data_IF_331193303035
#
_entry.id   IF_331193303035
#
_cell.length_a   1.000
_cell.length_b   1.000
_cell.length_c   1.000
_cell.angle_alpha   90.00
_cell.angle_beta   90.00
_cell.angle_gamma   90.00
#
_symmetry.space_group_name_H-M   'P 1'
#
loop_
_entity.id
_entity.type
_entity.pdbx_description
1 polymer ?
#
# COMPACT_ATOMS: atom_id res chain seq x y z
N UNK A 1 0.91 -3.07 22.26
CA UNK A 1 -0.28 -2.13 21.00
C UNK A 1 -1.02 -2.45 20.30
N UNK A 2 -0.67 -3.44 19.54
CA UNK A 2 -1.68 -4.75 18.39
C UNK A 2 -2.63 -4.95 19.72
N UNK A 3 -2.82 -5.37 20.95
CA UNK A 3 -3.58 -5.86 21.83
C UNK A 3 -5.01 -4.65 22.23
N UNK A 4 -4.55 -3.41 22.42
CA UNK A 4 -5.38 -2.31 22.24
C UNK A 4 -6.25 -2.19 21.54
N UNK A 5 -5.71 -2.55 19.62
CA UNK A 5 -6.56 -1.83 18.85
C UNK A 5 -7.57 -3.17 18.40
N UNK A 6 -6.95 -4.16 18.67
CA UNK A 6 -7.83 -5.75 18.17
C UNK A 6 -9.22 -5.29 18.27
N UNK A 7 -10.04 -4.77 19.20
CA UNK A 7 -11.15 -4.60 19.51
C UNK A 7 -11.76 -3.94 17.91
N UNK A 8 -10.77 -2.92 17.59
CA UNK A 8 -11.58 -2.10 16.71
C UNK A 8 -10.91 -2.26 15.37
N UNK A 9 -10.19 -3.13 15.04
CA UNK A 9 -9.66 -3.51 13.84
C UNK A 9 -9.41 -4.95 13.23
N UNK A 10 -9.91 -5.52 12.26
CA UNK A 10 -9.28 -6.70 11.80
C UNK A 10 -8.17 -6.92 10.91
N UNK A 11 -7.89 -5.60 10.66
CA UNK A 11 -6.46 -5.61 9.61
C UNK A 11 -5.63 -4.51 10.27
N UNK A 12 -4.20 -5.01 10.02
CA UNK A 12 -3.45 -4.20 9.72
C UNK A 12 -2.50 -4.13 8.98
N UNK A 13 -1.88 -2.96 8.94
CA UNK A 13 -0.66 -2.89 7.12
C UNK A 13 0.67 -2.53 8.37
N UNK A 14 1.31 -3.50 7.53
CA UNK A 14 3.47 -2.76 8.04
C UNK A 14 3.93 -2.43 6.57
N UNK A 15 4.92 -1.99 6.57
CA UNK A 15 5.41 -1.07 5.22
C UNK A 15 6.85 -1.73 5.32
N UNK A 16 7.75 -2.60 6.36
CA UNK A 16 9.07 -2.90 6.15
C UNK A 16 8.94 -4.47 6.81
N UNK A 17 9.77 -5.69 6.20
CA UNK A 17 10.14 -6.61 6.34
C UNK A 17 11.34 -6.94 6.98
N UNK A 18 11.83 -6.18 7.38
CA UNK A 18 13.03 -5.74 8.40
C UNK A 18 13.28 -5.13 9.75
N UNK A 19 14.67 -4.74 10.31
CA UNK A 19 14.74 -4.17 11.38
C UNK A 19 13.64 -3.87 12.64
N UNK A 20 12.96 -5.37 12.74
CA UNK A 20 12.28 -5.69 13.80
C UNK A 20 10.44 -5.88 13.30
N UNK A 21 10.40 -4.69 12.27
CA UNK A 21 8.73 -4.92 11.48
C UNK A 21 8.60 -5.96 10.97
N UNK A 22 9.63 -7.59 11.26
CA UNK A 22 9.07 -8.76 10.51
C UNK A 22 8.03 -9.42 11.97
N UNK A 23 8.28 -8.73 13.33
CA UNK A 23 7.69 -9.15 14.14
C UNK A 23 6.43 -9.21 13.96
N UNK A 24 5.31 -7.97 13.31
CA UNK A 24 4.68 -7.56 13.41
C UNK A 24 3.57 -8.57 13.32
N UNK A 25 3.59 -8.96 11.88
CA UNK A 25 2.79 -10.17 11.23
C UNK A 25 2.47 -11.21 11.86
N UNK A 26 3.23 -11.51 12.58
CA UNK A 26 3.72 -12.74 13.52
C UNK A 26 2.70 -12.31 14.47
N UNK A 27 2.51 -11.40 15.80
CA UNK A 27 2.03 -11.00 16.61
C UNK A 27 0.48 -10.66 16.20
N UNK A 28 0.45 -10.14 14.90
CA UNK A 28 -1.24 -9.65 14.41
C UNK A 28 -1.83 -11.67 14.52
N UNK A 29 -0.90 -12.43 13.55
CA UNK A 29 -1.72 -13.68 13.58
C UNK A 29 -2.07 -14.21 14.63
N UNK A 30 -1.03 -14.54 16.21
CA UNK A 30 -1.52 -14.67 17.34
C UNK A 30 -2.99 -14.13 17.93
N UNK A 31 -2.94 -12.82 17.12
CA UNK A 31 -4.01 -11.62 18.32
C UNK A 31 -5.33 -12.00 17.11
N UNK A 32 -5.58 -13.18 15.50
CA UNK A 32 -6.23 -13.04 14.93
C UNK A 32 -6.72 -11.64 13.93
N UNK A 33 -5.69 -10.84 13.91
CA UNK A 33 -5.65 -9.74 13.18
C UNK A 33 -5.38 -10.21 11.96
N UNK A 34 -5.59 -10.23 10.93
CA UNK A 34 -5.54 -9.96 9.45
C UNK A 34 -4.15 -9.06 8.79
N UNK A 35 -3.17 -9.28 8.10
CA UNK A 35 -1.92 -8.83 7.38
C UNK A 35 -1.62 -8.22 6.24
N UNK A 36 -1.42 -6.98 5.75
CA UNK A 36 -1.30 -6.59 4.85
C UNK A 36 0.50 -5.65 5.27
N UNK A 37 1.11 -6.86 4.45
CA UNK A 37 2.42 -6.45 4.38
C UNK A 37 3.26 -5.80 3.60
N UNK A 38 3.99 -4.70 3.64
CA UNK A 38 4.86 -4.25 2.57
C UNK A 38 6.36 -4.81 2.73
N UNK A 39 7.00 -4.80 1.34
CA UNK A 39 8.17 -4.57 1.27
C UNK A 39 8.90 -2.82 0.91
N UNK A 40 9.39 -2.63 2.16
CA UNK A 40 9.78 -0.97 1.92
C UNK A 40 10.94 -0.84 1.01
N UNK A 41 10.79 -0.42 -0.51
CA UNK A 41 11.93 -0.25 -1.58
C UNK A 41 12.07 1.25 -1.87
N UNK A 42 13.41 1.16 -1.95
CA UNK A 42 13.92 2.59 -2.52
C UNK A 42 15.43 2.09 -3.21
N UNK A 43 16.00 3.45 -3.00
CA UNK A 43 17.62 3.63 -3.96
C UNK A 43 18.64 2.27 -3.37
N UNK A 44 18.34 1.89 -2.57
CA UNK A 44 19.45 1.17 -1.91
C UNK A 44 19.35 -0.50 -2.09
N UNK A 45 20.11 -0.92 -3.05
CA UNK A 45 19.74 -2.25 -3.41
C UNK A 45 19.35 -3.35 -2.60
N UNK A 46 20.98 -3.35 -1.63
CA UNK A 46 21.00 -4.26 -0.68
C UNK A 46 19.53 -4.32 0.46
N UNK A 47 19.00 -3.25 1.04
CA UNK A 47 17.72 -3.38 1.37
C UNK A 47 16.99 -3.72 0.75
N UNK A 48 16.90 -3.43 -0.71
CA UNK A 48 15.63 -3.51 -1.42
C UNK A 48 15.38 -5.47 -1.22
N UNK A 49 16.87 -6.42 -1.40
CA UNK A 49 16.73 -7.79 -1.47
C UNK A 49 16.30 -8.50 0.02
N UNK A 50 16.75 -7.55 1.12
CA UNK A 50 16.23 -8.34 2.36
C UNK A 50 15.15 -7.53 2.41
N UNK A 51 14.12 -6.92 2.10
CA UNK A 51 12.66 -6.49 2.42
C UNK A 51 12.02 -7.72 1.39
N UNK A 52 12.36 -7.49 0.07
CA UNK A 52 11.70 -8.78 -0.82
C UNK A 52 11.86 -9.92 -0.26
N UNK A 53 13.13 -10.57 0.05
CA UNK A 53 13.39 -11.56 0.77
C UNK A 53 12.70 -12.33 1.87
N UNK A 54 12.76 -10.72 2.77
CA UNK A 54 11.61 -11.08 4.32
C UNK A 54 10.42 -10.74 3.87
N UNK A 55 9.63 -10.44 2.80
CA UNK A 55 8.01 -10.54 2.32
C UNK A 55 7.58 -12.25 1.87
N UNK A 56 8.53 -12.65 1.03
CA UNK A 56 8.33 -13.70 0.81
C UNK A 56 8.56 -14.69 1.71
N UNK A 57 9.51 -14.93 2.53
CA UNK A 57 9.54 -15.72 3.76
C UNK A 57 8.54 -15.36 4.84
N UNK A 58 7.95 -14.46 5.29
CA UNK A 58 6.88 -14.09 5.84
C UNK A 58 5.41 -14.50 5.27
N UNK A 59 5.05 -15.03 3.86
CA UNK A 59 3.93 -15.04 3.34
C UNK A 59 3.91 -16.70 3.27
N UNK A 60 5.22 -17.13 3.28
CA UNK A 60 5.55 -18.88 3.07
C UNK A 60 5.40 -18.99 4.44
N UNK A 61 5.54 -18.24 5.63
CA UNK A 61 5.07 -18.89 6.86
C UNK A 61 3.31 -18.99 7.24
N UNK A 62 3.00 -18.14 6.51
CA UNK A 62 2.05 -17.65 6.56
C UNK A 62 1.04 -16.47 7.41
N UNK A 63 2.13 -15.60 7.88
CA UNK A 63 1.78 -14.62 8.20
C UNK A 63 1.03 -12.78 7.33
N UNK A 64 1.01 -13.55 6.34
CA UNK A 64 0.93 -12.47 5.28
C UNK A 64 -0.85 -12.78 4.73
N UNK A 65 -1.73 -11.66 4.51
CA UNK A 65 -2.79 -12.02 4.05
C UNK A 65 -3.02 -11.09 2.59
N UNK A 66 -2.24 -10.01 2.52
CA UNK A 66 -2.14 -9.36 1.34
C UNK A 66 -0.52 -8.79 1.25
N UNK A 67 0.65 -9.28 0.18
CA UNK A 67 1.45 -8.43 0.46
C UNK A 67 1.75 -7.32 -1.08
N UNK A 68 2.68 -6.27 -0.82
CA UNK A 68 3.06 -5.22 -1.33
C UNK A 68 4.23 -5.28 -1.46
N UNK A 69 4.69 -5.27 -2.33
CA UNK A 69 5.78 -4.37 -3.41
C UNK A 69 6.05 -3.33 -3.64
N UNK A 70 6.85 -2.81 -2.65
CA UNK A 70 6.87 -1.20 -2.60
C UNK A 70 5.90 -0.35 -2.31
N UNK A 71 5.96 0.67 -1.76
CA UNK A 71 5.35 2.04 -1.22
C UNK A 71 6.03 3.34 -1.93
N UNK A 72 4.82 3.40 -2.87
CA UNK A 72 5.27 5.06 -3.41
C UNK A 72 6.64 5.57 -4.10
N UNK A 73 7.06 3.86 -4.99
CA UNK A 73 8.23 4.14 -5.46
C UNK A 73 8.57 4.85 -6.30
N UNK A 74 7.39 4.90 -7.31
CA UNK A 74 7.32 5.62 -8.70
C UNK A 74 6.62 6.78 -8.57
N UNK A 75 5.65 7.13 -7.39
CA UNK A 75 5.88 9.02 -7.26
C UNK A 75 6.90 9.69 -6.67
N UNK A 76 7.54 8.21 -5.86
CA UNK A 76 8.97 9.12 -4.98
C UNK A 76 10.12 9.07 -6.34
N UNK A 77 10.30 8.21 -7.83
CA UNK A 77 11.06 8.42 -8.42
C UNK A 77 12.54 7.61 -8.23
N UNK A 78 12.07 6.15 -6.52
CA UNK A 78 13.21 5.81 -6.33
C UNK A 78 13.77 4.75 -7.33
N UNK A 79 12.97 4.08 -7.86
CA UNK A 79 13.17 3.15 -8.76
C UNK A 79 12.78 3.14 -10.47
N UNK A 80 13.02 2.24 -11.43
CA UNK A 80 12.43 2.64 -12.49
C UNK A 80 11.33 1.61 -12.73
N UNK A 81 10.25 1.83 -13.73
CA UNK A 81 8.89 1.00 -14.14
C UNK A 81 9.77 -0.71 -14.33
N UNK A 82 10.55 -1.11 -14.73
CA UNK A 82 11.33 -1.96 -14.83
C UNK A 82 11.55 -3.03 -13.65
N UNK A 83 12.66 -1.96 -12.19
CA UNK A 83 13.33 -2.85 -11.70
C UNK A 83 11.99 -3.26 -10.45
N UNK A 84 11.23 -2.21 -10.29
CA UNK A 84 9.42 -2.32 -9.71
C UNK A 84 9.12 -3.92 -10.08
N UNK A 85 8.73 -3.73 -11.64
CA UNK A 85 8.20 -5.07 -12.13
C UNK A 85 8.95 -6.56 -12.18
N UNK A 86 10.43 -6.44 -11.99
CA UNK A 86 10.93 -7.24 -11.76
C UNK A 86 10.97 -8.03 -10.31
N UNK A 87 11.20 -6.95 -9.28
CA UNK A 87 10.43 -7.10 -7.82
C UNK A 87 9.36 -7.56 -7.77
N UNK A 88 8.31 -7.28 -8.22
CA UNK A 88 6.83 -7.54 -8.19
C UNK A 88 6.73 -9.15 -8.72
N UNK A 89 7.30 -9.33 -9.61
CA UNK A 89 7.24 -11.04 -10.78
C UNK A 89 8.64 -11.71 -9.70
N UNK A 90 9.74 -11.55 -8.86
CA UNK A 90 10.50 -11.81 -7.78
C UNK A 90 9.83 -12.40 -6.42
N UNK A 91 8.58 -11.79 -6.30
CA UNK A 91 7.76 -11.89 -5.12
C UNK A 91 6.98 -12.79 -5.67
N UNK A 92 6.24 -13.05 -7.06
CA UNK A 92 5.12 -13.63 -7.17
C UNK A 92 5.78 -15.01 -6.63
N UNK A 93 6.74 -15.26 -8.20
CA UNK A 93 7.83 -16.39 -7.99
C UNK A 93 8.21 -17.13 -6.95
N UNK A 94 7.97 -16.40 -5.74
CA UNK A 94 8.61 -16.77 -4.34
C UNK A 94 7.44 -17.53 -3.38
N UNK A 95 6.72 -16.97 -3.30
CA UNK A 95 5.19 -16.66 -2.67
C UNK A 95 5.01 -18.49 -2.79
N UNK A 96 4.70 -19.02 -2.39
CA UNK A 96 4.20 -20.64 -2.74
C UNK A 96 2.90 -20.57 -1.88
N UNK A 97 1.77 -20.00 -1.52
CA UNK A 97 0.95 -19.93 -1.24
C UNK A 97 0.20 -18.80 -1.85
N UNK A 98 -1.14 -19.15 -1.28
CA UNK A 98 -2.36 -18.26 -2.24
C UNK A 98 -2.69 -17.00 -1.30
N UNK A 99 -1.45 -16.07 -2.02
CA UNK A 99 -1.28 -14.29 -1.44
C UNK A 99 -1.31 -13.63 -2.53
N UNK A 100 -2.15 -12.49 -2.58
CA UNK A 100 -2.29 -11.95 -3.53
C UNK A 100 -0.87 -10.39 -3.76
N UNK A 101 -0.44 -11.00 -4.65
CA UNK A 101 0.36 -9.69 -4.43
C UNK A 101 0.35 -7.96 -5.47
N UNK A 102 0.14 -7.26 -4.78
CA UNK A 102 0.45 -6.19 -5.49
C UNK A 102 0.90 -5.07 -5.19
N UNK A 103 1.35 -3.63 -5.65
CA UNK A 103 1.79 -2.73 -5.63
C UNK A 103 1.10 -1.62 -5.11
N UNK A 104 1.48 -0.91 -4.09
CA UNK A 104 1.10 0.69 -3.24
C UNK A 104 1.95 1.71 -3.90
N UNK A 105 0.58 2.64 -4.42
CA UNK A 105 0.97 3.78 -5.03
C UNK A 105 -0.03 5.07 -5.22
N UNK A 106 0.10 6.29 -5.48
CA UNK A 106 -1.17 7.09 -5.89
C UNK A 106 -1.66 6.18 -6.64
N UNK A 107 -3.22 6.79 -6.90
CA UNK A 107 -4.21 6.16 -8.03
C UNK A 107 -4.03 5.94 -9.24
N UNK A 108 -3.39 7.51 -9.65
CA UNK A 108 -2.79 7.43 -10.94
C UNK A 108 -1.80 6.85 -11.67
N UNK A 109 -0.81 6.09 -10.92
CA UNK A 109 0.13 5.78 -10.69
C UNK A 109 -0.45 4.50 -12.00
N UNK A 110 -1.20 4.05 -11.28
CA UNK A 110 -1.83 2.73 -12.08
C UNK A 110 -2.55 2.67 -13.46
N UNK A 111 -2.97 4.41 -13.81
CA UNK A 111 -3.88 4.29 -14.63
C UNK A 111 -1.93 4.94 -16.03
N UNK A 112 -1.22 6.11 -15.51
CA UNK A 112 0.03 6.01 -16.43
C UNK A 112 0.98 4.72 -16.62
N UNK A 113 0.74 3.76 -15.91
CA UNK A 113 1.93 2.46 -15.79
C UNK A 113 1.02 1.30 -15.86
N UNK A 114 0.17 1.16 -17.11
CA UNK A 114 -0.32 0.03 -17.29
C UNK A 114 0.29 -1.59 -17.04
N UNK A 115 1.83 -1.77 -17.14
CA UNK A 115 2.01 -2.65 -17.12
C UNK A 115 2.63 -3.23 -15.28
N UNK A 116 2.20 -2.09 -14.64
CA UNK A 116 2.65 -2.46 -13.07
C UNK A 116 1.37 -2.87 -12.86
N UNK A 117 0.23 -2.67 -13.28
CA UNK A 117 -1.41 -2.82 -13.04
C UNK A 117 -1.62 -4.21 -13.54
N UNK A 118 -1.02 -4.38 -14.77
CA UNK A 118 -1.09 -5.99 -15.34
C UNK A 118 -0.62 -6.71 -14.24
N UNK A 119 0.96 -6.29 -14.32
CA UNK A 119 1.86 -7.36 -12.83
C UNK A 119 1.05 -7.74 -11.38
N UNK A 120 0.31 -6.62 -11.01
CA UNK A 120 -0.23 -6.95 -10.30
C UNK A 120 -1.66 -7.80 -9.87
N UNK A 121 -1.58 -8.88 -8.70
CA UNK A 121 -2.94 -9.49 -8.53
C UNK A 121 -4.22 -8.55 -7.74
N UNK A 122 -3.49 -7.48 -7.02
CA UNK A 122 -4.89 -6.67 -6.84
C UNK A 122 -3.99 -5.24 -6.82
N UNK A 123 -4.89 -4.13 -6.84
CA UNK A 123 -4.68 -3.02 -6.68
C UNK A 123 -4.49 -2.61 -6.11
N UNK A 124 -3.88 -1.35 -5.20
CA UNK A 124 -3.37 -1.09 -4.29
C UNK A 124 -3.25 0.58 -3.83
N UNK A 125 -4.15 1.22 -3.71
CA UNK A 125 -4.07 2.89 -4.37
C UNK A 125 -4.27 3.26 -3.17
N UNK A 126 -3.36 4.66 -3.09
CA UNK A 126 -3.45 5.99 -2.26
C UNK A 126 -4.27 7.07 -2.22
N UNK A 127 -5.55 7.36 -1.99
CA UNK A 127 -6.14 8.40 -2.68
C UNK A 127 -6.34 9.57 -1.68
N UNK A 128 -5.69 10.59 -1.51
CA UNK A 128 -5.84 11.99 -1.01
C UNK A 128 -6.25 12.61 -1.21
N UNK A 129 -7.46 13.28 -0.92
CA UNK A 129 -7.97 14.80 -1.98
C UNK A 129 -7.67 15.89 -0.90
N UNK A 130 -7.36 15.55 0.13
CA UNK A 130 -6.29 16.73 0.48
C UNK A 130 -5.04 17.26 -0.11
N UNK A 131 -4.18 15.75 -0.68
CA UNK A 131 -2.89 16.63 -1.42
C UNK A 131 -3.22 16.90 -2.61
N UNK A 132 -4.18 16.60 -2.90
CA UNK A 132 -4.66 17.46 -4.65
C UNK A 132 -5.63 18.63 -4.11
N UNK A 133 -5.64 19.08 -2.95
CA UNK A 133 -6.17 20.58 -3.14
C UNK A 133 -7.39 20.74 -2.99
N UNK A 134 -8.14 19.20 -2.51
CA UNK A 134 -9.87 19.64 -3.10
C UNK A 134 -10.57 20.34 -1.34
N UNK A 135 -11.18 20.77 -1.51
CA UNK A 135 -12.24 21.52 -0.37
C UNK A 135 -12.61 20.53 0.13
N UNK A 136 -13.12 20.25 1.33
CA UNK A 136 -13.87 19.43 2.63
C UNK A 136 -15.36 19.15 2.08
N UNK A 137 -16.14 19.46 1.52
CA UNK A 137 -17.02 19.21 1.14
C UNK A 137 -17.30 18.87 -0.20
N UNK A 138 -16.09 18.58 -0.80
CA UNK A 138 -16.19 17.79 -2.07
C UNK A 138 -15.45 16.50 -2.37
N UNK A 139 -14.62 16.55 -0.91
CA UNK A 139 -13.48 15.71 -0.83
C UNK A 139 -14.10 14.10 -0.88
N UNK A 140 -15.10 13.47 -0.28
CA UNK A 140 -15.60 12.26 -0.36
C UNK A 140 -16.27 11.84 -1.89
N UNK A 141 -16.74 12.62 -2.76
CA UNK A 141 -16.79 12.88 -4.46
C UNK A 141 -15.47 12.63 -5.06
N UNK A 142 -14.38 13.28 -4.34
CA UNK A 142 -13.27 13.37 -5.08
C UNK A 142 -12.83 12.16 -4.64
N UNK A 143 -12.36 11.16 -3.97
CA UNK A 143 -12.72 10.17 -3.14
C UNK A 143 -12.84 8.93 -4.28
N UNK A 144 -14.09 9.25 -4.51
CA UNK A 144 -14.88 8.34 -4.93
C UNK A 144 -14.22 8.27 -7.02
N UNK A 145 -14.15 9.58 -7.23
CA UNK A 145 -13.46 9.29 -8.65
C UNK A 145 -12.01 8.93 -8.91
N UNK A 146 -11.47 9.36 -7.53
CA UNK A 146 -10.15 8.15 -7.18
C UNK A 146 -9.98 6.85 -7.47
N UNK A 147 -11.08 6.39 -6.24
CA UNK A 147 -10.81 4.78 -6.23
C UNK A 147 -11.87 4.17 -7.50
N UNK A 148 -12.17 5.09 -8.53
CA UNK A 148 -13.14 4.49 -10.16
C UNK A 148 -12.17 4.83 -10.76
N UNK A 149 -11.34 5.62 -10.88
CA UNK A 149 -9.86 5.84 -11.85
C UNK A 149 -9.55 4.48 -11.67
N UNK A 150 -9.05 3.69 -10.33
CA UNK A 150 -8.40 2.78 -9.93
C UNK A 150 -9.01 1.56 -10.42
N UNK A 151 -10.14 1.55 -10.36
CA UNK A 151 -11.02 0.18 -10.70
C UNK A 151 -10.83 0.45 -12.17
N UNK A 152 -10.78 1.10 -12.71
CA UNK A 152 -10.57 1.17 -14.69
C UNK A 152 -9.22 0.53 -14.93
N UNK A 153 -8.05 1.17 -14.22
CA UNK A 153 -6.85 0.50 -14.56
C UNK A 153 -6.85 -0.51 -14.02
N UNK A 154 -7.58 -1.22 -12.95
CA UNK A 154 -7.05 -2.75 -12.25
C UNK A 154 -7.79 -3.34 -13.16
N UNK A 155 -8.38 -3.22 -14.57
CA UNK A 155 -9.45 -4.09 -15.63
C UNK A 155 -10.37 -5.17 -14.74
N UNK A 156 -10.76 -4.99 -13.56
CA UNK A 156 -11.76 -6.24 -12.61
C UNK A 156 -10.81 -6.70 -11.47
N UNK A 157 -9.47 -6.36 -11.30
CA UNK A 157 -8.84 -6.61 -10.31
C UNK A 157 -9.66 -5.87 -9.14
N UNK A 158 -9.43 -6.42 -8.04
CA UNK A 158 -9.77 -6.31 -6.85
C UNK A 158 -9.10 -4.77 -6.42
N UNK A 159 -9.69 -3.79 -5.95
CA UNK A 159 -8.96 -2.44 -5.32
C UNK A 159 -9.40 -2.28 -4.28
N UNK A 160 -8.52 -1.44 -3.40
CA UNK A 160 -8.43 -1.73 -2.28
C UNK A 160 -7.27 0.35 -1.85
N UNK A 161 -8.23 0.62 -1.55
CA UNK A 161 -7.85 2.20 -0.85
C UNK A 161 -6.99 1.82 0.43
N UNK A 162 -5.56 2.23 0.38
CA UNK A 162 -4.28 1.92 1.26
C UNK A 162 -4.06 2.98 1.96
N UNK A 163 -4.12 3.99 1.73
CA UNK A 163 -4.15 5.27 2.71
C UNK A 163 -4.71 6.01 1.77
N UNK A 164 -5.39 6.78 2.87
CA UNK A 164 -6.26 8.02 3.27
C UNK A 164 -6.03 8.90 4.28
N UNK A 165 -6.64 10.56 3.94
CA UNK A 165 -6.41 10.77 5.38
C UNK A 165 -6.80 12.26 5.34
N UNK A 166 -7.03 13.28 6.25
CA UNK A 166 -7.19 14.40 6.40
C UNK A 166 -5.95 15.25 7.55
N UNK A 167 -5.53 16.08 7.15
CA UNK A 167 -4.91 16.97 8.51
C UNK A 167 -5.32 17.51 9.31
N UNK A 168 -4.97 17.38 10.91
CA UNK A 168 -6.08 18.26 12.01
C UNK A 168 -5.65 19.74 11.94
N UNK A 169 -3.96 19.84 11.72
CA UNK A 169 -2.93 20.90 11.19
C UNK A 169 -2.42 20.72 10.44
N UNK A 170 -1.78 22.22 10.26
CA UNK A 170 -0.69 22.38 9.19
C UNK A 170 -1.00 23.89 7.91
N UNK A 171 -0.57 23.75 6.80
CA UNK A 171 -1.18 24.46 6.05
C UNK A 171 -1.94 24.16 5.01
N UNK A 172 -2.76 25.22 4.88
CA UNK A 172 -3.99 25.40 3.46
C UNK A 172 -3.15 24.75 2.39
N UNK A 173 -3.64 23.78 1.41
CA UNK A 173 -3.15 23.19 -0.01
C UNK A 173 -4.11 23.41 -0.77
N UNK A 174 -4.03 24.31 -1.64
CA UNK A 174 -5.48 25.08 -2.71
C UNK A 174 -6.56 25.04 -1.67
N UNK A 175 -7.63 24.10 -2.00
CA UNK A 175 -8.88 24.40 -1.34
C UNK A 175 -9.21 23.78 -0.21
N UNK A 176 -7.79 23.00 0.27
CA UNK A 176 -8.09 22.03 1.06
C UNK A 176 -7.31 22.57 3.10
N UNK A 177 -8.18 22.79 3.87
CA UNK A 177 -7.91 23.05 4.51
C UNK A 177 -7.83 22.28 6.45
N UNK A 178 -6.19 22.36 6.55
CA UNK A 178 -6.41 21.38 7.53
C UNK A 178 -7.12 21.45 9.20
N UNK A 179 -7.84 20.97 9.37
CA UNK A 179 -8.36 21.22 10.83
C UNK A 179 -8.84 20.07 11.49
N UNK A 180 -9.38 20.05 12.65
CA UNK A 180 -9.56 18.68 13.88
C UNK A 180 -11.45 18.43 13.51
N UNK A 181 -11.79 19.69 13.00
CA UNK A 181 -13.08 19.59 12.09
C UNK A 181 -13.43 18.29 11.08
N UNK A 182 -12.33 18.81 10.42
CA UNK A 182 -12.22 18.11 8.85
C UNK A 182 -11.54 17.08 8.58
N UNK A 183 -10.83 16.21 9.69
CA UNK A 183 -9.94 15.57 9.64
C UNK A 183 -10.65 14.32 10.67
#
# INVERSE_FOLDING_TARGET
>A
RLKIIKPYTKWIRSFSCTEGNELIPKVARELGIKTFVGAWLGNDAEINKKEIAGLIKLANEGYVDIAAVGNEVMYRQDLSEQELLSFINEVKEGITKDVPVGYVDAYYEFEDRPAISDACDIILANCYPFWEGCHQDYSLLYMKDMYQRALRAGKGKKVIITETGWPSEGSNLAGAVPSEENA
#
